data_IF_501603227506
#
_entry.id   IF_501603227506
#
_cell.length_a   1.000
_cell.length_b   1.000
_cell.length_c   1.000
_cell.angle_alpha   90.00
_cell.angle_beta   90.00
_cell.angle_gamma   90.00
#
_symmetry.space_group_name_H-M   'P 1'
#
loop_
_entity.id
_entity.type
_entity.pdbx_description
1 polymer ?
#
# COMPACT_ATOMS: atom_id res chain seq x y z
N UNK A 1 7.98 1.67 29.26
CA UNK A 1 9.86 1.87 28.66
C UNK A 1 9.09 1.42 27.24
N UNK A 2 9.30 2.86 26.16
CA UNK A 2 9.08 2.72 25.13
C UNK A 2 9.72 1.92 24.36
N UNK A 3 9.63 1.19 23.29
CA UNK A 3 10.02 -0.02 22.17
C UNK A 3 9.77 0.24 20.99
N UNK A 4 10.65 -0.17 20.14
CA UNK A 4 10.69 -0.16 18.56
C UNK A 4 9.86 -1.09 17.83
N UNK A 5 9.32 -0.94 17.56
CA UNK A 5 8.46 -2.08 16.63
C UNK A 5 8.31 -1.80 15.26
N UNK A 6 8.46 -2.29 14.37
CA UNK A 6 8.13 -2.47 12.90
C UNK A 6 6.05 -3.19 12.56
N UNK A 7 5.80 -1.95 12.80
CA UNK A 7 4.38 -2.84 12.12
C UNK A 7 3.84 -2.53 10.34
N UNK A 8 3.74 -4.07 10.32
CA UNK A 8 3.83 -3.91 8.92
C UNK A 8 2.43 -4.33 8.64
N UNK A 9 1.73 -3.99 7.49
CA UNK A 9 0.27 -4.07 6.95
C UNK A 9 0.16 -4.59 5.56
N UNK A 10 -0.64 -5.56 5.51
CA UNK A 10 -0.82 -5.85 3.90
C UNK A 10 -1.91 -5.61 3.47
N UNK A 11 -1.99 -5.01 1.76
CA UNK A 11 -3.06 -3.91 1.18
C UNK A 11 -3.51 -4.30 0.06
N UNK A 12 -4.63 -3.68 -0.29
CA UNK A 12 -4.87 -4.04 -2.24
C UNK A 12 -5.32 -2.79 -2.24
N UNK A 13 -4.92 -1.84 -3.11
CA UNK A 13 -5.05 -0.80 -3.64
C UNK A 13 -5.94 -0.74 -5.37
N UNK A 14 -6.90 0.19 -5.86
CA UNK A 14 -7.16 0.20 -7.19
C UNK A 14 -6.63 1.24 -8.30
N UNK A 15 -5.72 0.99 -9.30
CA UNK A 15 -5.38 1.58 -10.09
C UNK A 15 -6.25 1.84 -11.29
N UNK A 16 -6.48 3.07 -11.68
CA UNK A 16 -7.17 3.48 -13.06
C UNK A 16 -6.82 3.56 -13.82
N UNK A 17 -6.46 2.90 -14.88
CA UNK A 17 -6.11 3.49 -16.29
C UNK A 17 -6.27 4.00 -17.54
N UNK A 18 -6.72 4.57 -17.91
CA UNK A 18 -7.25 5.04 -19.42
C UNK A 18 -7.04 4.51 -20.75
N UNK A 19 -5.86 4.20 -20.49
CA UNK A 19 -5.06 3.52 -22.26
C UNK A 19 -3.97 2.33 -21.76
N UNK A 20 -4.04 1.35 -22.54
CA UNK A 20 -2.96 0.11 -22.49
C UNK A 20 -4.38 -1.18 -22.88
N UNK A 21 -2.94 -2.09 -22.78
CA UNK A 21 -3.53 -3.88 -22.78
C UNK A 21 -3.76 -4.06 -21.05
N UNK A 22 -4.03 -5.33 -21.22
CA UNK A 22 -4.30 -6.05 -19.74
C UNK A 22 -2.48 -6.35 -19.16
N UNK A 23 -1.46 -6.63 -19.88
CA UNK A 23 -0.51 -6.72 -19.63
C UNK A 23 0.39 -5.13 -19.08
N UNK A 24 -0.01 -4.22 -20.17
CA UNK A 24 0.64 -2.96 -19.89
C UNK A 24 0.32 -2.52 -19.10
N UNK A 25 -1.17 -2.18 -18.55
CA UNK A 25 -1.93 -1.47 -17.50
C UNK A 25 -1.30 -2.38 -16.52
N UNK A 26 -0.98 -3.73 -16.03
CA UNK A 26 -0.52 -4.47 -15.02
C UNK A 26 0.66 -3.63 -14.04
N UNK A 27 1.52 -3.30 -15.31
CA UNK A 27 2.85 -3.15 -15.34
C UNK A 27 2.87 -1.49 -14.83
N UNK A 28 2.13 -0.62 -15.93
CA UNK A 28 2.08 0.97 -15.10
C UNK A 28 1.39 0.79 -13.86
N UNK A 29 0.26 0.71 -13.23
CA UNK A 29 -0.16 0.30 -12.10
C UNK A 29 0.38 -0.15 -11.25
N UNK A 30 1.41 -1.17 -11.27
CA UNK A 30 2.57 -1.51 -10.32
C UNK A 30 3.83 -0.38 -10.28
N UNK A 31 3.86 -0.08 -11.21
CA UNK A 31 5.10 1.15 -11.34
C UNK A 31 4.33 2.30 -10.71
N UNK A 32 3.32 2.56 -11.20
CA UNK A 32 2.68 3.92 -10.55
C UNK A 32 2.51 3.70 -8.34
N UNK A 33 2.31 2.61 -8.29
CA UNK A 33 2.24 2.53 -6.58
C UNK A 33 3.78 2.30 -6.21
N UNK A 34 4.64 1.43 -6.99
CA UNK A 34 5.93 1.52 -6.49
C UNK A 34 6.80 3.29 -6.57
N UNK A 35 6.23 3.65 -7.51
CA UNK A 35 6.92 5.29 -7.18
C UNK A 35 6.16 5.73 -6.56
N UNK A 36 5.58 5.52 -6.11
CA UNK A 36 4.47 5.96 -4.65
C UNK A 36 5.15 5.36 -3.35
N UNK A 37 4.94 4.24 -3.44
CA UNK A 37 5.86 3.86 -1.89
C UNK A 37 6.72 4.38 -1.93
N UNK A 38 8.15 4.23 -2.92
CA UNK A 38 9.29 5.15 -2.98
C UNK A 38 9.32 6.39 -2.46
N UNK A 39 8.44 7.22 -2.84
CA UNK A 39 8.33 9.22 -2.12
C UNK A 39 8.19 8.31 -0.69
N UNK A 40 6.99 7.51 -0.13
CA UNK A 40 6.71 7.98 0.99
C UNK A 40 7.60 7.18 1.73
N UNK A 41 8.69 6.34 1.13
CA UNK A 41 9.85 5.72 1.83
C UNK A 41 10.63 6.56 2.31
N UNK A 42 11.02 7.35 0.91
CA UNK A 42 12.08 8.46 1.01
C UNK A 42 11.69 9.88 1.62
N UNK A 43 10.46 10.27 2.06
CA UNK A 43 10.35 11.04 3.11
C UNK A 43 10.27 10.50 4.13
N UNK A 44 10.61 9.54 4.51
CA UNK A 44 10.54 8.43 6.04
C UNK A 44 8.84 8.27 6.30
N UNK A 45 7.89 8.47 5.53
CA UNK A 45 6.58 8.33 6.11
C UNK A 45 6.18 6.66 6.27
N UNK A 46 6.77 5.96 5.78
CA UNK A 46 7.42 4.09 5.44
C UNK A 46 8.21 3.84 5.71
N UNK A 47 9.14 2.47 6.76
CA UNK A 47 10.08 2.53 6.78
C UNK A 47 10.61 1.23 5.77
N UNK A 48 9.40 0.58 5.22
CA UNK A 48 9.78 -0.63 4.08
C UNK A 48 8.52 -0.83 3.43
N UNK A 49 8.60 -1.66 2.25
CA UNK A 49 7.69 -1.60 1.50
C UNK A 49 7.75 -2.78 0.48
N UNK A 50 7.08 -3.05 -0.39
CA UNK A 50 6.63 -4.43 -1.34
C UNK A 50 5.67 -3.94 -2.39
N UNK A 51 5.72 -4.42 -3.65
CA UNK A 51 4.43 -4.78 -4.28
C UNK A 51 4.36 -5.96 -4.45
N UNK A 52 3.25 -6.85 -4.60
CA UNK A 52 3.58 -8.41 -4.44
C UNK A 52 2.89 -8.80 -6.07
N UNK A 53 1.43 -8.53 -6.40
CA UNK A 53 1.03 -8.62 -7.10
C UNK A 53 0.24 -7.54 -7.67
N UNK A 54 -0.22 -7.40 -9.23
CA UNK A 54 -1.24 -6.83 -9.89
C UNK A 54 -2.01 -7.63 -11.18
N UNK A 55 -3.36 -7.17 -10.75
CA UNK A 55 -4.25 -8.46 -11.10
C UNK A 55 -5.59 -7.26 -11.66
N UNK A 56 -6.02 -7.96 -13.16
CA UNK A 56 -7.10 -7.04 -14.08
C UNK A 56 -8.56 -6.84 -12.74
N UNK A 57 -9.27 -6.06 -11.98
CA UNK A 57 -10.17 -6.15 -11.22
C UNK A 57 -11.49 -5.89 -11.84
N UNK A 58 -11.25 -5.38 -13.00
CA UNK A 58 -12.39 -5.34 -13.95
C UNK A 58 -11.61 -4.71 -15.03
N UNK A 59 -12.48 -5.43 -16.31
CA UNK A 59 -11.84 -5.05 -18.21
C UNK A 59 -12.89 -3.72 -18.05
N UNK A 60 -12.33 -3.21 -19.18
CA UNK A 60 -13.38 -2.58 -19.99
C UNK A 60 -14.24 -3.03 -20.39
N UNK A 61 -15.52 -2.31 -20.02
CA UNK A 61 -16.54 -2.43 -20.97
C UNK A 61 -16.71 -1.99 -22.31
N UNK A 62 -16.16 -0.73 -22.59
CA UNK A 62 -15.95 -0.26 -23.60
C UNK A 62 -14.74 0.04 -24.08
N UNK A 63 -14.36 0.10 -25.71
CA UNK A 63 -13.16 0.38 -26.05
C UNK A 63 -12.07 1.55 -25.45
N UNK A 64 -13.05 2.74 -24.97
CA UNK A 64 -12.42 3.83 -24.24
C UNK A 64 -12.29 3.24 -22.82
N UNK A 65 -13.09 2.57 -21.98
CA UNK A 65 -13.75 2.65 -20.72
C UNK A 65 -11.89 2.18 -19.86
N UNK A 66 -12.08 2.62 -19.21
CA UNK A 66 -10.64 2.73 -17.92
C UNK A 66 -10.73 1.30 -17.72
N UNK A 67 -8.94 0.57 -17.65
CA UNK A 67 -8.57 -0.58 -16.88
C UNK A 67 -8.93 -0.51 -15.27
N UNK A 68 -9.51 -1.09 -14.58
CA UNK A 68 -9.22 -0.93 -13.20
C UNK A 68 -8.56 -2.37 -12.75
N UNK A 69 -7.40 -2.14 -12.33
CA UNK A 69 -5.94 -2.32 -11.82
C UNK A 69 -5.96 -2.93 -10.18
N UNK A 70 -6.16 -3.80 -9.36
CA UNK A 70 -5.69 -4.28 -8.43
C UNK A 70 -4.68 -4.41 -8.10
N UNK A 71 -3.91 -3.70 -7.42
CA UNK A 71 -2.67 -3.99 -6.85
C UNK A 71 -2.27 -4.29 -5.48
N UNK A 72 -1.53 -5.21 -5.30
CA UNK A 72 -1.94 -6.28 -3.74
C UNK A 72 0.14 -5.12 -3.52
N UNK A 73 0.19 -5.08 -1.75
CA UNK A 73 1.37 -4.58 -1.46
C UNK A 73 1.26 -4.58 -0.02
N UNK A 74 2.69 -4.52 0.63
CA UNK A 74 2.62 -4.93 2.05
C UNK A 74 3.35 -3.42 2.26
N UNK A 75 3.28 -2.47 3.56
CA UNK A 75 3.66 -1.63 3.92
C UNK A 75 3.69 -1.15 5.19
N UNK A 76 5.43 -1.11 5.54
CA UNK A 76 5.88 -0.99 6.75
C UNK A 76 6.14 0.09 7.46
N UNK A 77 6.38 0.32 9.08
CA UNK A 77 6.41 1.46 9.44
C UNK A 77 7.44 1.41 10.87
N UNK A 78 8.05 2.05 11.25
CA UNK A 78 8.65 1.76 12.81
C UNK A 78 7.87 2.66 13.55
N UNK A 79 7.39 2.21 14.81
CA UNK A 79 7.20 3.25 16.19
C UNK A 79 7.37 3.09 17.31
N UNK A 80 7.35 3.64 18.04
CA UNK A 80 7.78 3.17 19.75
C UNK A 80 6.45 3.32 20.25
N UNK A 81 6.14 2.48 20.82
CA UNK A 81 5.29 1.94 22.02
C UNK A 81 5.47 1.24 23.06
N UNK A 82 4.56 1.56 24.15
CA UNK A 82 4.88 1.02 25.25
C UNK A 82 4.44 -0.68 25.34
N UNK A 83 4.23 -1.67 24.37
CA UNK A 83 3.79 -2.70 23.68
C UNK A 83 3.48 -2.86 22.20
N UNK A 84 3.28 -4.19 22.07
CA UNK A 84 3.14 -4.58 20.58
C UNK A 84 1.66 -4.41 20.48
N UNK A 85 0.45 -4.69 21.19
CA UNK A 85 -0.97 -3.81 20.74
C UNK A 85 -1.01 -2.46 20.61
N UNK A 86 -0.43 -1.72 21.28
CA UNK A 86 0.08 -0.14 20.82
C UNK A 86 0.64 0.24 19.82
N UNK A 87 1.36 -0.38 19.39
CA UNK A 87 2.55 -0.36 18.45
C UNK A 87 1.55 -0.56 16.44
N UNK A 88 0.71 -1.83 17.21
CA UNK A 88 -0.32 -2.47 15.91
C UNK A 88 -0.99 -0.78 15.69
N UNK A 89 -1.89 -0.59 16.75
CA UNK A 89 -2.40 0.68 16.55
C UNK A 89 -2.15 1.79 16.33
N UNK A 90 -0.91 2.02 16.63
CA UNK A 90 -0.30 3.20 15.95
C UNK A 90 0.08 3.25 14.72
N UNK A 91 1.11 2.13 14.52
CA UNK A 91 1.53 2.19 13.35
C UNK A 91 0.33 1.82 12.39
N UNK A 92 -0.94 1.06 12.23
CA UNK A 92 -1.57 0.90 11.49
C UNK A 92 -2.82 2.07 10.84
N UNK A 93 -2.23 3.32 12.19
CA UNK A 93 -3.01 4.20 11.89
C UNK A 93 -1.84 5.31 11.09
N UNK A 94 -0.73 5.35 11.55
CA UNK A 94 0.30 5.61 10.39
C UNK A 94 0.39 5.36 8.91
N UNK A 95 -0.07 3.90 9.00
CA UNK A 95 0.47 3.67 7.56
C UNK A 95 -1.04 4.11 6.37
N UNK A 96 -2.18 4.03 7.28
CA UNK A 96 -3.39 4.54 6.81
C UNK A 96 -3.24 6.09 6.61
N UNK A 97 -2.82 7.26 7.04
CA UNK A 97 -2.30 8.39 6.56
C UNK A 97 -1.11 8.75 5.83
N UNK A 98 -0.27 7.81 5.90
CA UNK A 98 0.78 7.92 4.67
C UNK A 98 0.46 7.52 3.41
N UNK A 99 -0.66 6.74 3.08
CA UNK A 99 -1.30 6.12 1.94
C UNK A 99 -2.56 7.26 1.36
N UNK A 100 -3.09 7.55 2.50
CA UNK A 100 -4.19 8.57 1.82
C UNK A 100 -3.70 9.72 1.44
N UNK A 101 -2.57 10.46 2.54
CA UNK A 101 -2.01 11.50 1.76
C UNK A 101 -1.30 11.69 0.58
N UNK A 102 -0.85 10.35 0.06
CA UNK A 102 -0.33 10.00 -1.34
C UNK A 102 -1.16 9.59 -2.12
N UNK A 103 -2.62 9.98 -1.80
CA UNK A 103 -3.50 9.61 -3.23
C UNK A 103 -3.82 7.89 -3.11
N UNK A 104 -3.23 7.38 -2.68
CA UNK A 104 -3.40 5.68 -2.44
C UNK A 104 -4.59 5.11 -1.90
N UNK A 105 -5.92 5.66 -2.41
CA UNK A 105 -6.75 5.40 -1.91
C UNK A 105 -8.10 5.17 -3.72
N UNK A 106 -9.18 3.76 -3.09
CA UNK A 106 -9.12 3.63 -2.19
C UNK A 106 -8.21 1.94 -1.62
N UNK A 107 -8.01 1.87 -0.38
CA UNK A 107 -7.33 0.46 -0.03
C UNK A 107 -7.95 -0.41 0.73
N UNK A 108 -8.11 -1.65 0.58
CA UNK A 108 -8.58 -2.43 1.24
C UNK A 108 -7.94 -3.62 1.84
N UNK A 109 -7.65 -3.90 3.43
CA UNK A 109 -6.49 -4.63 3.76
C UNK A 109 -7.51 -5.93 4.30
N UNK A 110 -6.32 -6.78 3.56
CA UNK A 110 -6.58 -8.18 3.90
C UNK A 110 -6.09 -9.19 5.01
N UNK A 111 -5.40 -8.15 5.70
CA UNK A 111 -4.84 -9.03 7.03
C UNK A 111 -5.06 -7.87 7.84
N UNK A 112 -4.46 -8.08 9.88
CA UNK A 112 -4.58 -7.66 10.31
C UNK A 112 -3.31 -7.17 10.36
N UNK A 113 -2.37 -5.88 11.11
CA UNK A 113 -1.40 -5.49 11.05
C UNK A 113 -0.66 -6.56 12.03
N UNK A 114 0.92 -6.52 11.83
CA UNK A 114 1.33 -7.25 12.68
C UNK A 114 2.89 -6.32 12.80
N UNK A 115 3.07 -6.26 14.58
CA UNK A 115 3.97 -5.64 14.99
C UNK A 115 5.00 -6.83 15.26
N UNK A 116 6.17 -6.25 15.17
CA UNK A 116 7.24 -7.30 15.75
C UNK A 116 8.39 -6.15 16.47
N UNK A 117 8.99 -6.09 17.56
CA UNK A 117 10.17 -5.57 18.21
C UNK A 117 11.44 -5.62 17.21
N UNK A 118 12.05 -4.20 16.80
CA UNK A 118 12.86 -4.03 16.47
C UNK A 118 14.39 -3.86 17.77
#
# INVERSE_FOLDING_TARGET
MEMEFAVSRDGTTLVTLHEGSDTTAKDEAQTELETTLEELAADGSITDWTVVDAEVYEPPTAPFDPYTISVSFTATVTVEADGERRAVEAGAAEIDEALEDAGVEPVSYTASPTAAAV
#
